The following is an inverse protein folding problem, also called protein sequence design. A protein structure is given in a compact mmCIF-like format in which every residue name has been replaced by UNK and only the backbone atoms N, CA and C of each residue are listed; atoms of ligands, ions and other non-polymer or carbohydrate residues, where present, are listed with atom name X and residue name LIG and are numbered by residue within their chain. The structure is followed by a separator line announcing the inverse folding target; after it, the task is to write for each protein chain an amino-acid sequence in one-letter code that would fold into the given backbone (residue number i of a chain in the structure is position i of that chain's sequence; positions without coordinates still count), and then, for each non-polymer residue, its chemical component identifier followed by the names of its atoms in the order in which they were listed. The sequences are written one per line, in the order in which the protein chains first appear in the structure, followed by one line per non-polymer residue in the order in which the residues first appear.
data_IF_938731848222
#
_entry.id   IF_938731848222
#
_cell.length_a   1.000
_cell.length_b   1.000
_cell.length_c   1.000
_cell.angle_alpha   90.00
_cell.angle_beta   90.00
_cell.angle_gamma   90.00
#
_symmetry.space_group_name_H-M   'P 1'
#
loop_
_entity.id
_entity.type
_entity.pdbx_description
1 polymer ?
#
# COMPACT_ATOMS: atom_id res chain seq x y z
N UNK A 1 -17.49 -7.76 17.63
CA UNK A 1 -18.36 -8.36 17.17
C UNK A 1 -19.61 -7.81 16.81
N UNK A 2 -19.07 -7.27 15.35
CA UNK A 2 -20.55 -6.36 14.34
C UNK A 2 -19.41 -5.82 13.27
N UNK A 3 -20.14 -6.56 12.06
CA UNK A 3 -20.24 -6.18 10.68
C UNK A 3 -18.92 -6.20 10.06
N UNK A 4 -17.66 -7.32 10.17
CA UNK A 4 -16.62 -7.46 9.07
C UNK A 4 -17.22 -9.26 8.68
N UNK A 5 -18.58 -9.37 9.04
CA UNK A 5 -19.00 -10.58 8.23
C UNK A 5 -20.16 -10.52 7.17
N UNK A 6 -20.03 -8.99 6.72
CA UNK A 6 -21.44 -9.15 4.99
C UNK A 6 -20.58 -8.83 4.18
N UNK A 7 -19.17 -8.95 3.34
CA UNK A 7 -18.45 -8.67 2.25
C UNK A 7 -19.14 -10.00 1.64
N UNK A 8 -19.70 -10.23 0.28
CA UNK A 8 -20.24 -10.89 -0.37
C UNK A 8 -18.85 -11.79 -0.96
N UNK A 9 -18.96 -13.03 -1.26
CA UNK A 9 -17.77 -14.53 -1.22
C UNK A 9 -17.56 -13.63 -2.69
N UNK A 10 -15.88 -13.01 -3.27
CA UNK A 10 -15.77 -13.21 -3.97
C UNK A 10 -15.92 -14.58 -4.71
N UNK A 11 -15.88 -14.89 -6.16
CA UNK A 11 -15.53 -16.59 -6.38
C UNK A 11 -14.14 -17.02 -6.11
N UNK A 12 -13.15 -16.16 -5.27
CA UNK A 12 -11.54 -16.28 -5.20
C UNK A 12 -11.46 -15.65 -3.45
N UNK A 13 -11.05 -16.88 -2.44
CA UNK A 13 -11.12 -16.60 -1.25
C UNK A 13 -11.33 -18.00 -0.11
N UNK A 14 -10.49 -17.71 0.79
CA UNK A 14 -10.08 -19.11 1.78
C UNK A 14 -11.53 -19.00 2.35
N UNK A 15 -11.49 -20.60 2.67
CA UNK A 15 -12.98 -20.62 3.27
C UNK A 15 -12.79 -20.28 5.31
N UNK A 16 -14.52 -19.49 5.44
CA UNK A 16 -13.77 -19.38 6.75
C UNK A 16 -14.35 -20.16 7.73
N UNK A 17 -13.87 -20.30 8.57
CA UNK A 17 -13.74 -21.80 9.66
C UNK A 17 -15.11 -21.23 9.98
N UNK A 18 -16.58 -22.18 10.75
CA UNK A 18 -17.73 -21.70 11.42
C UNK A 18 -17.37 -21.85 13.02
N UNK A 19 -15.91 -22.14 13.51
CA UNK A 19 -15.64 -22.32 14.98
C UNK A 19 -14.75 -20.99 15.26
N UNK A 20 -15.32 -20.09 15.86
CA UNK A 20 -14.32 -19.58 17.27
C UNK A 20 -13.36 -19.89 17.69
N UNK A 21 -11.97 -19.42 18.03
CA UNK A 21 -10.94 -20.17 18.54
C UNK A 21 -10.71 -18.58 19.80
N UNK A 22 -9.96 -19.17 20.88
CA UNK A 22 -8.99 -18.15 21.63
C UNK A 22 -7.20 -18.75 21.63
N UNK A 23 -6.98 -17.77 21.59
CA UNK A 23 -5.41 -17.76 20.75
C UNK A 23 -4.80 -19.23 21.45
N UNK A 24 -4.75 -19.53 23.31
CA UNK A 24 -4.51 -20.40 23.64
C UNK A 24 -5.31 -21.51 22.86
N UNK A 25 -6.32 -21.56 23.35
CA UNK A 25 -7.08 -23.06 22.43
C UNK A 25 -6.55 -23.18 21.06
N UNK A 26 -6.42 -22.10 20.00
CA UNK A 26 -5.78 -22.30 18.83
C UNK A 26 -4.13 -22.52 19.19
N UNK A 27 -3.67 -22.25 19.46
CA UNK A 27 -1.83 -22.66 20.08
C UNK A 27 -1.98 -24.36 20.63
N UNK A 28 -3.08 -24.56 20.98
CA UNK A 28 -3.31 -26.27 21.84
C UNK A 28 -3.32 -27.33 20.31
N UNK A 29 -4.16 -26.62 19.51
CA UNK A 29 -4.53 -27.10 18.23
C UNK A 29 -3.31 -27.36 17.52
N UNK A 30 -2.50 -26.22 17.22
CA UNK A 30 -1.18 -26.01 16.04
C UNK A 30 -0.66 -26.92 16.58
N UNK A 31 0.09 -27.17 17.93
CA UNK A 31 0.80 -27.85 18.42
C UNK A 31 0.66 -28.64 18.68
N UNK A 32 -0.28 -29.62 18.78
CA UNK A 32 -0.57 -31.35 18.54
C UNK A 32 -1.24 -31.32 17.03
N UNK A 33 -1.47 -30.91 16.47
CA UNK A 33 -1.02 -31.05 15.01
C UNK A 33 0.36 -31.04 14.54
N UNK A 34 1.11 -30.16 14.71
CA UNK A 34 2.38 -30.69 13.84
C UNK A 34 3.15 -31.77 14.93
N UNK A 35 2.76 -31.57 16.16
CA UNK A 35 3.55 -32.99 16.94
C UNK A 35 3.13 -34.30 16.12
N UNK A 36 1.52 -34.24 16.21
CA UNK A 36 1.43 -36.10 15.41
C UNK A 36 1.83 -36.24 13.93
N UNK A 37 2.13 -34.79 13.38
CA UNK A 37 2.33 -34.99 12.00
C UNK A 37 4.02 -35.49 11.78
N UNK A 38 4.95 -34.63 12.46
CA UNK A 38 5.85 -35.15 12.10
C UNK A 38 6.37 -35.96 13.56
N UNK A 39 5.61 -36.55 14.22
CA UNK A 39 5.87 -37.26 15.67
C UNK A 39 6.79 -37.22 16.43
N UNK A 40 6.85 -35.61 16.40
CA UNK A 40 8.26 -35.27 16.96
C UNK A 40 7.56 -33.95 18.11
N UNK A 41 8.30 -33.68 19.09
CA UNK A 41 8.31 -32.15 20.06
C UNK A 41 8.54 -30.98 18.55
N UNK A 42 7.61 -30.05 18.80
CA UNK A 42 7.38 -29.09 17.75
C UNK A 42 8.82 -28.48 17.55
N UNK A 43 9.58 -28.38 18.79
CA UNK A 43 10.22 -27.13 18.54
C UNK A 43 11.56 -28.23 17.69
N UNK A 44 11.61 -29.42 18.12
CA UNK A 44 12.59 -30.51 17.26
C UNK A 44 12.33 -30.08 15.81
N UNK A 45 11.48 -30.27 15.16
CA UNK A 45 11.44 -30.29 13.72
C UNK A 45 12.03 -28.86 13.02
N UNK A 46 12.97 -29.23 12.33
CA UNK A 46 13.78 -28.18 11.50
C UNK A 46 12.95 -27.25 10.64
N UNK A 47 13.51 -26.19 10.18
CA UNK A 47 12.77 -25.30 9.54
C UNK A 47 12.92 -26.30 7.67
N UNK A 48 13.88 -26.42 7.58
CA UNK A 48 14.00 -27.13 6.00
C UNK A 48 13.08 -28.40 6.12
N UNK A 49 12.88 -28.81 7.02
CA UNK A 49 12.01 -30.37 7.14
C UNK A 49 10.96 -30.32 6.83
N UNK A 50 10.15 -29.04 7.38
CA UNK A 50 8.82 -28.48 7.33
C UNK A 50 8.83 -27.92 5.80
N UNK A 51 9.48 -27.16 5.30
CA UNK A 51 9.84 -26.59 4.55
C UNK A 51 9.76 -27.59 3.11
N UNK A 52 10.86 -28.63 2.79
CA UNK A 52 10.37 -30.16 2.27
C UNK A 52 9.58 -30.41 2.14
N UNK A 53 8.59 -30.72 2.87
CA UNK A 53 7.23 -31.19 3.25
C UNK A 53 5.96 -30.40 3.04
N UNK A 54 6.26 -29.06 2.97
CA UNK A 54 5.02 -28.28 2.84
C UNK A 54 5.16 -28.05 0.94
N UNK A 55 6.31 -28.02 0.52
CA UNK A 55 6.27 -27.91 -0.99
C UNK A 55 5.97 -29.48 -1.50
N UNK A 56 6.29 -30.67 -0.54
CA UNK A 56 5.60 -31.94 -1.22
C UNK A 56 4.42 -31.85 -1.41
N UNK A 57 3.36 -31.53 -0.44
CA UNK A 57 2.17 -31.22 0.22
C UNK A 57 1.42 -30.38 -1.01
N UNK A 58 1.98 -29.16 -1.47
CA UNK A 58 1.16 -28.23 -2.45
C UNK A 58 1.73 -29.15 -3.96
N UNK A 59 2.34 -29.99 -4.02
CA UNK A 59 2.52 -30.97 -5.32
C UNK A 59 1.44 -32.23 -5.42
N UNK A 60 1.68 -32.65 -4.23
CA UNK A 60 0.77 -33.73 -4.27
C UNK A 60 -0.85 -33.88 -4.30
N UNK A 61 -1.59 -34.57 -5.24
CA UNK A 61 -2.50 -34.65 -5.71
C UNK A 61 -3.64 -35.50 -4.59
N UNK A 62 -2.93 -36.45 -4.13
CA UNK A 62 -3.35 -37.64 -3.02
C UNK A 62 -3.88 -37.76 -1.72
N UNK A 63 -2.75 -36.17 -1.16
CA UNK A 63 -3.10 -36.04 0.30
C UNK A 63 -3.92 -35.23 0.44
N UNK A 64 -4.95 -34.82 1.20
CA UNK A 64 -5.03 -34.26 1.59
C UNK A 64 -4.99 -33.09 2.97
N UNK A 65 -4.48 -32.37 3.16
CA UNK A 65 -4.18 -31.46 4.41
C UNK A 65 -4.67 -30.32 4.56
N UNK A 66 -5.40 -29.95 5.49
CA UNK A 66 -6.53 -28.76 5.74
C UNK A 66 -5.45 -28.17 7.47
N UNK A 67 -5.57 -27.26 6.78
CA UNK A 67 -4.86 -25.86 8.03
C UNK A 67 -5.99 -24.83 8.46
N UNK A 68 -5.62 -24.03 9.36
CA UNK A 68 -6.50 -23.13 10.36
C UNK A 68 -5.39 -22.06 9.99
N UNK A 69 -5.89 -20.84 10.22
CA UNK A 69 -5.29 -19.55 9.77
C UNK A 69 -6.52 -18.58 10.72
N UNK A 70 -5.60 -17.42 11.14
CA UNK A 70 -6.09 -16.28 11.33
C UNK A 70 -5.46 -14.60 11.06
N UNK A 71 -6.60 -14.70 9.67
CA UNK A 71 -5.44 -13.28 8.78
C UNK A 71 -6.94 -12.55 9.16
N UNK A 72 -6.60 -10.82 8.81
CA UNK A 72 -7.43 -9.29 8.41
C UNK A 72 -8.48 -9.15 9.89
N UNK A 73 -7.25 -9.63 10.91
CA UNK A 73 -8.29 -9.50 12.27
C UNK A 73 -7.62 -7.47 12.67
N UNK A 74 -8.58 -6.24 12.07
CA UNK A 74 -8.18 -5.18 12.66
C UNK A 74 -7.29 -5.43 14.24
N UNK A 75 -6.19 -4.45 14.39
CA UNK A 75 -6.00 -4.07 15.74
C UNK A 75 -6.88 -2.94 16.62
N UNK A 76 -7.19 -2.68 15.65
CA UNK A 76 -8.67 -1.58 16.10
C UNK A 76 -9.84 -2.29 16.59
N UNK A 77 -9.87 -3.31 16.40
CA UNK A 77 -11.14 -4.41 16.64
C UNK A 77 -10.77 -5.43 17.80
N UNK A 78 -9.76 -5.71 17.74
CA UNK A 78 -9.25 -6.99 18.75
C UNK A 78 -7.77 -6.52 19.16
N UNK A 79 -7.44 -5.47 19.68
CA UNK A 79 -6.22 -5.11 20.46
C UNK A 79 -4.47 -5.18 18.96
N UNK A 80 -3.81 -4.51 19.12
CA UNK A 80 -2.39 -4.90 18.83
C UNK A 80 -1.60 -5.18 19.51
N UNK A 81 -0.89 -6.23 19.34
CA UNK A 81 -0.02 -6.93 19.61
C UNK A 81 1.31 -5.83 20.44
N UNK A 82 1.40 -4.64 20.18
CA UNK A 82 2.36 -4.16 20.51
C UNK A 82 1.48 -2.81 21.44
N UNK A 83 2.26 -2.05 22.90
CA UNK A 83 1.28 -1.27 23.53
C UNK A 83 0.95 -0.06 23.12
N UNK A 84 0.07 0.59 23.29
CA UNK A 84 -1.01 2.15 22.67
C UNK A 84 -1.17 2.57 23.72
N UNK A 85 -1.36 4.00 23.69
CA UNK A 85 -1.83 4.81 24.85
C UNK A 85 -2.95 4.65 25.49
N UNK A 86 -4.02 3.60 24.62
CA UNK A 86 -5.02 3.56 24.76
C UNK A 86 -5.09 2.29 25.54
N UNK A 87 -4.19 1.50 25.99
CA UNK A 87 -3.82 0.35 26.93
C UNK A 87 -3.80 0.66 28.42
N UNK A 88 -5.22 0.14 29.11
CA UNK A 88 -5.74 0.20 30.35
C UNK A 88 -4.78 0.06 31.73
N UNK A 89 -3.69 -1.19 31.43
CA UNK A 89 -2.70 -1.60 32.33
C UNK A 89 -1.30 -1.20 31.58
N UNK A 90 -0.90 0.00 31.70
CA UNK A 90 0.50 0.57 31.08
C UNK A 90 1.49 0.30 32.27
N UNK A 91 2.58 -0.46 32.06
CA UNK A 91 4.12 -0.33 32.78
C UNK A 91 4.90 1.11 32.24
N UNK A 92 5.35 1.19 33.24
CA UNK A 92 6.38 2.23 33.06
C UNK A 92 7.52 1.92 31.84
N UNK A 93 7.85 0.76 31.79
CA UNK A 93 8.82 0.24 30.44
C UNK A 93 7.67 0.01 28.75
N UNK A 94 6.81 0.22 29.20
CA UNK A 94 5.99 0.47 27.91
C UNK A 94 5.74 1.63 27.12
N UNK A 95 6.36 2.97 27.75
CA UNK A 95 6.44 4.01 27.52
C UNK A 95 7.14 4.28 26.46
N UNK A 96 8.49 3.69 26.33
CA UNK A 96 9.29 3.48 25.42
C UNK A 96 9.08 2.61 23.89
N UNK A 97 8.38 1.57 24.22
CA UNK A 97 7.78 0.89 23.17
C UNK A 97 6.18 1.43 22.21
N UNK A 98 5.87 2.64 22.78
CA UNK A 98 4.49 3.30 22.42
C UNK A 98 5.04 4.20 21.68
N UNK A 99 5.97 4.98 21.98
CA UNK A 99 6.43 6.22 20.98
C UNK A 99 7.36 5.63 20.38
N UNK A 100 7.75 4.36 20.22
CA UNK A 100 9.01 3.90 19.48
C UNK A 100 8.32 4.10 18.01
N UNK A 101 8.89 4.71 16.78
CA UNK A 101 8.80 4.68 15.46
C UNK A 101 8.52 3.42 14.79
N UNK A 102 8.96 2.28 15.33
CA UNK A 102 9.30 0.65 15.35
C UNK A 102 7.88 0.36 15.24
N UNK A 103 6.90 1.01 16.16
CA UNK A 103 5.47 0.13 16.84
C UNK A 103 4.76 0.54 14.97
N UNK A 104 4.54 -0.62 14.91
CA UNK A 104 3.28 -0.73 13.61
C UNK A 104 2.15 0.24 13.52
N UNK A 105 1.67 0.72 14.86
CA UNK A 105 0.94 1.82 14.69
C UNK A 105 0.90 3.00 14.50
N UNK A 106 2.46 3.64 14.73
CA UNK A 106 2.75 5.10 14.56
C UNK A 106 3.60 4.96 13.13
N UNK A 107 3.82 3.90 12.58
CA UNK A 107 4.39 4.29 11.21
C UNK A 107 3.72 4.59 10.42
N UNK A 108 2.48 4.78 9.95
CA UNK A 108 1.77 5.07 8.83
C UNK A 108 1.94 6.71 9.32
N UNK A 109 1.71 6.62 10.48
CA UNK A 109 1.37 8.49 10.82
C UNK A 109 2.51 9.21 11.23
N UNK A 110 4.13 8.50 10.95
CA UNK A 110 5.13 9.43 11.21
C UNK A 110 5.45 10.84 10.04
N UNK A 111 6.02 11.58 10.33
CA UNK A 111 5.98 12.43 9.12
C UNK A 111 7.04 12.40 8.27
N UNK A 112 7.32 11.38 7.94
CA UNK A 112 8.37 11.12 6.64
C UNK A 112 7.29 9.93 6.15
N UNK A 113 6.52 9.10 6.20
CA UNK A 113 4.99 8.57 5.55
C UNK A 113 3.97 9.44 4.98
N UNK A 114 3.91 9.54 3.46
CA UNK A 114 3.34 9.74 3.18
C UNK A 114 1.76 9.54 3.19
N UNK A 115 1.45 8.61 3.96
CA UNK A 115 -0.47 8.09 4.36
C UNK A 115 -0.63 9.41 5.05
N UNK A 116 0.39 9.71 5.98
CA UNK A 116 -0.25 10.80 6.96
C UNK A 116 -0.89 11.72 6.95
N UNK A 117 -1.09 12.30 5.43
CA UNK A 117 -1.61 13.12 4.60
C UNK A 117 -3.14 12.66 4.14
N UNK A 118 -3.35 10.92 4.70
CA UNK A 118 -4.69 10.82 4.07
C UNK A 118 -5.86 10.91 5.16
N UNK A 119 -6.63 11.82 4.92
CA UNK A 119 -7.47 11.62 6.03
C UNK A 119 -8.56 10.20 6.37
N UNK A 120 -8.92 9.51 5.11
CA UNK A 120 -9.08 8.36 5.44
C UNK A 120 -8.20 7.14 6.27
N UNK A 121 -9.28 6.07 7.00
CA UNK A 121 -8.50 5.25 7.62
C UNK A 121 -8.59 4.39 6.71
N UNK A 122 -8.13 3.65 6.31
CA UNK A 122 -7.36 2.69 5.19
C UNK A 122 -7.02 1.05 5.55
N UNK A 123 -7.70 0.68 6.09
CA UNK A 123 -7.35 -0.82 6.31
C UNK A 123 -6.46 -1.32 5.55
N UNK A 124 -5.22 -1.62 6.56
CA UNK A 124 -4.26 -2.35 6.32
C UNK A 124 -3.14 -1.44 6.09
N UNK A 125 -3.16 -0.18 5.29
CA UNK A 125 -2.74 0.70 5.33
C UNK A 125 -2.21 1.84 6.07
N UNK A 126 -3.07 2.35 7.38
CA UNK A 126 -3.05 2.86 8.20
C UNK A 126 -3.58 2.52 9.38
N UNK A 127 -3.86 1.05 9.52
CA UNK A 127 -4.43 0.12 11.13
C UNK A 127 -3.87 -1.05 10.71
N UNK A 128 -2.40 -1.54 11.33
CA UNK A 128 -2.12 -2.70 11.46
C UNK A 128 -2.91 -3.99 11.58
N UNK A 129 -2.88 -5.14 11.03
CA UNK A 129 -3.27 -6.38 10.72
C UNK A 129 -2.50 -7.28 11.32
N UNK A 130 -3.08 -8.52 12.86
CA UNK A 130 -2.80 -9.11 13.33
C UNK A 130 -3.27 -10.89 12.37
N UNK A 131 -1.89 -11.58 12.52
CA UNK A 131 -2.42 -12.77 11.84
C UNK A 131 -1.46 -13.98 12.52
N UNK A 132 -2.33 -14.98 13.06
CA UNK A 132 -2.06 -16.06 13.98
C UNK A 132 -2.01 -17.28 12.96
N UNK A 133 -0.80 -17.82 13.15
CA UNK A 133 -0.32 -18.76 12.10
C UNK A 133 -0.47 -20.06 12.69
N UNK A 134 -0.46 -21.26 11.97
CA UNK A 134 -0.08 -22.52 12.44
C UNK A 134 0.96 -23.36 11.41
N UNK A 135 1.44 -24.26 11.68
CA UNK A 135 2.46 -25.21 10.77
C UNK A 135 1.70 -25.34 9.80
N UNK A 136 2.38 -25.21 8.34
CA UNK A 136 1.64 -25.00 7.21
C UNK A 136 0.72 -23.94 6.49
N UNK A 137 0.42 -23.38 7.42
CA UNK A 137 -0.75 -21.97 7.22
C UNK A 137 0.20 -20.99 6.01
N UNK A 138 -0.39 -20.76 5.43
CA UNK A 138 0.47 -19.95 4.12
C UNK A 138 -0.41 -18.98 3.70
N UNK A 139 0.69 -17.41 2.95
CA UNK A 139 0.13 -16.69 2.36
C UNK A 139 0.68 -16.54 0.64
N UNK A 140 0.07 -16.60 -0.23
CA UNK A 140 0.22 -16.93 -1.54
C UNK A 140 0.66 -15.57 -2.52
N UNK A 141 1.19 -16.11 -3.23
CA UNK A 141 2.21 -14.95 -3.97
C UNK A 141 0.90 -13.63 -4.29
N UNK A 142 1.81 -12.40 -3.75
CA UNK A 142 1.34 -11.15 -3.64
C UNK A 142 2.10 -9.37 -3.69
N UNK A 143 1.92 -8.63 -4.09
CA UNK A 143 2.49 -7.75 -4.21
C UNK A 143 0.92 -6.92 -2.98
N UNK A 144 2.06 -5.47 -2.36
CA UNK A 144 0.90 -4.59 -1.70
C UNK A 144 0.22 -3.61 -2.61
N UNK A 145 -0.91 -3.51 -1.98
CA UNK A 145 -2.02 -2.18 -2.74
C UNK A 145 -1.13 -1.08 -3.11
N UNK A 146 -1.60 -0.38 -4.16
CA UNK A 146 -0.39 0.37 -5.13
C UNK A 146 0.72 0.41 -4.54
N UNK A 147 0.89 -0.99 -4.76
CA UNK A 147 2.89 -1.10 -4.61
C UNK A 147 3.39 -0.56 -3.80
N UNK A 148 2.94 -0.17 -2.77
CA UNK A 148 2.82 0.00 -1.50
C UNK A 148 4.66 -0.87 -0.65
N UNK A 149 4.89 -0.28 0.44
CA UNK A 149 5.63 -1.29 1.38
C UNK A 149 5.02 -1.93 1.90
N UNK A 150 5.31 -2.72 2.72
CA UNK A 150 4.94 -3.53 4.05
C UNK A 150 5.94 -3.67 5.24
N UNK A 151 5.78 -4.07 6.52
CA UNK A 151 6.29 -4.63 7.26
C UNK A 151 5.99 -5.32 8.14
N UNK A 152 6.25 -6.41 8.07
CA UNK A 152 5.94 -7.30 9.18
C UNK A 152 7.02 -7.63 10.46
N UNK A 153 6.26 -7.63 11.48
CA UNK A 153 6.78 -8.06 12.96
C UNK A 153 6.30 -9.28 13.43
N UNK A 154 7.12 -10.29 13.36
CA UNK A 154 6.87 -11.88 14.33
C UNK A 154 6.89 -11.72 15.89
N UNK A 155 5.82 -10.96 16.71
CA UNK A 155 5.90 -11.02 18.12
C UNK A 155 6.39 -12.35 19.14
N UNK A 156 5.85 -13.46 18.74
CA UNK A 156 6.32 -14.33 18.99
C UNK A 156 5.98 -15.61 18.54
N UNK A 157 6.19 -16.93 18.83
CA UNK A 157 6.41 -18.46 18.32
C UNK A 157 7.13 -19.00 17.30
N UNK A 158 7.06 -19.55 16.79
CA UNK A 158 7.84 -20.17 15.64
C UNK A 158 8.04 -19.57 14.58
N UNK A 159 9.03 -19.78 13.53
CA UNK A 159 9.25 -18.63 12.71
C UNK A 159 8.56 -19.02 11.44
N UNK A 160 8.33 -18.06 10.75
CA UNK A 160 8.02 -17.70 9.41
C UNK A 160 8.29 -17.44 8.19
N UNK A 161 8.41 -18.86 7.66
CA UNK A 161 9.00 -18.43 5.87
C UNK A 161 8.64 -17.83 5.22
N UNK A 162 9.53 -16.74 4.46
CA UNK A 162 9.57 -15.73 3.23
C UNK A 162 10.25 -16.21 1.83
N UNK A 163 9.70 -16.11 1.06
CA UNK A 163 9.83 -15.87 -0.72
C UNK A 163 9.77 -14.65 -1.06
N UNK A 164 10.90 -13.84 -1.87
CA UNK A 164 10.70 -12.92 -2.26
C UNK A 164 11.20 -12.56 -3.29
N UNK A 165 10.27 -11.70 -4.38
CA UNK A 165 11.00 -11.40 -5.41
C UNK A 165 10.84 -9.94 -5.58
N UNK A 166 11.92 -9.86 -6.19
CA UNK A 166 12.77 -8.28 -6.56
C UNK A 166 11.66 -7.20 -7.00
N UNK A 167 11.21 -6.14 -7.10
CA UNK A 167 10.61 -5.40 -7.45
C UNK A 167 10.83 -5.35 -9.35
N UNK A 168 11.91 -5.15 -9.36
CA UNK A 168 12.29 -5.11 -10.86
C UNK A 168 12.25 -6.44 -11.81
N UNK A 169 12.30 -7.47 -10.85
CA UNK A 169 11.65 -8.34 -11.59
C UNK A 169 10.48 -9.07 -11.56
N UNK A 170 9.02 -7.92 -11.38
CA UNK A 170 7.97 -8.35 -11.29
C UNK A 170 7.45 -8.87 -12.50
N UNK A 171 7.79 -8.30 -13.80
CA UNK A 171 7.05 -8.51 -14.98
C UNK A 171 7.36 -9.74 -15.32
N UNK A 172 8.79 -9.96 -15.01
CA UNK A 172 9.34 -12.08 -15.68
C UNK A 172 8.68 -12.52 -14.57
N UNK A 173 8.38 -12.41 -13.42
CA UNK A 173 7.35 -13.25 -12.15
C UNK A 173 6.14 -13.68 -13.15
N UNK A 174 5.64 -12.05 -12.97
CA UNK A 174 3.94 -12.19 -13.60
C UNK A 174 4.16 -13.43 -15.02
N UNK A 175 4.77 -12.98 -16.16
CA UNK A 175 4.87 -13.39 -17.12
C UNK A 175 5.13 -14.74 -17.08
N UNK A 176 6.45 -15.59 -15.59
CA UNK A 176 6.40 -16.99 -15.40
C UNK A 176 4.90 -17.27 -14.63
N UNK A 177 4.21 -16.70 -14.00
CA UNK A 177 3.29 -17.49 -13.34
C UNK A 177 2.18 -17.13 -14.88
N UNK A 178 2.15 -16.91 -16.04
CA UNK A 178 1.18 -17.00 -17.14
C UNK A 178 1.31 -17.96 -17.70
N UNK A 179 2.70 -18.22 -17.77
CA UNK A 179 3.11 -19.33 -18.60
C UNK A 179 2.73 -20.61 -18.05
N UNK A 180 2.89 -20.27 -16.59
CA UNK A 180 2.83 -21.86 -16.27
C UNK A 180 1.03 -22.49 -15.32
N UNK A 181 0.24 -21.55 -16.10
CA UNK A 181 -1.03 -21.01 -15.95
C UNK A 181 -2.18 -20.64 -16.60
N UNK A 182 -2.03 -20.67 -17.24
CA UNK A 182 -2.26 -19.69 -18.82
C UNK A 182 -4.10 -19.64 -18.35
N UNK A 183 -5.02 -20.81 -18.70
CA UNK A 183 -6.45 -21.33 -18.45
C UNK A 183 -6.66 -20.33 -17.30
N UNK A 184 -5.70 -19.91 -16.04
CA UNK A 184 -5.96 -19.52 -14.74
C UNK A 184 -6.00 -17.80 -15.10
N UNK A 185 -4.99 -17.65 -15.89
CA UNK A 185 -5.08 -16.22 -15.99
C UNK A 185 -6.04 -15.98 -17.44
N UNK A 186 -6.62 -16.09 -18.31
CA UNK A 186 -7.66 -16.53 -19.19
C UNK A 186 -8.87 -16.09 -18.51
N UNK A 187 -9.19 -16.51 -17.73
CA UNK A 187 -10.48 -16.69 -17.02
C UNK A 187 -10.44 -15.57 -15.80
N UNK A 188 -9.17 -14.97 -15.03
CA UNK A 188 -9.36 -13.72 -14.52
C UNK A 188 -7.97 -13.31 -14.49
N UNK A 189 -7.70 -12.20 -15.60
CA UNK A 189 -6.51 -11.38 -15.72
C UNK A 189 -5.91 -10.92 -14.72
N UNK A 190 -6.55 -10.42 -13.43
CA UNK A 190 -6.24 -9.82 -12.19
C UNK A 190 -5.89 -10.83 -10.94
N UNK A 191 -5.82 -12.14 -11.23
CA UNK A 191 -5.57 -13.10 -10.23
C UNK A 191 -4.73 -13.01 -9.46
N UNK A 192 -3.43 -12.71 -9.96
CA UNK A 192 -1.94 -12.62 -9.21
C UNK A 192 -2.12 -11.72 -7.80
N UNK A 193 -3.22 -10.84 -7.74
CA UNK A 193 -3.96 -9.72 -6.83
C UNK A 193 -4.77 -10.09 -5.98
N UNK A 194 -5.80 -11.51 -6.23
CA UNK A 194 -6.62 -12.07 -5.44
C UNK A 194 -6.22 -13.06 -4.80
N UNK A 195 -4.70 -13.18 -3.94
CA UNK A 195 -3.99 -14.03 -2.98
C UNK A 195 -4.54 -15.46 -3.16
N UNK A 196 -4.59 -16.00 -3.86
CA UNK A 196 -5.30 -16.93 -4.25
C UNK A 196 -4.06 -18.58 -4.73
N UNK A 197 -2.87 -17.91 -5.58
CA UNK A 197 -1.97 -18.95 -5.60
C UNK A 197 -0.87 -18.74 -5.40
N UNK A 198 -0.48 -20.19 -4.83
CA UNK A 198 1.20 -20.61 -4.37
C UNK A 198 1.94 -21.31 -5.54
N UNK A 199 2.94 -21.06 -6.05
CA UNK A 199 3.77 -21.35 -7.14
C UNK A 199 4.96 -21.99 -6.26
N UNK A 200 5.79 -23.13 -6.90
CA UNK A 200 6.76 -23.53 -5.82
C UNK A 200 8.13 -22.87 -6.56
N UNK A 201 8.96 -21.89 -5.39
CA UNK A 201 9.74 -21.23 -6.14
C UNK A 201 10.86 -21.39 -7.64
N UNK A 202 10.92 -23.10 -6.86
CA UNK A 202 12.20 -23.94 -7.67
C UNK A 202 11.48 -23.62 -9.18
N UNK A 203 9.86 -23.86 -9.68
CA UNK A 203 9.74 -23.04 -10.60
C UNK A 203 10.09 -22.27 -11.99
N UNK A 204 9.47 -21.09 -10.68
CA UNK A 204 9.92 -19.67 -11.25
C UNK A 204 11.40 -19.56 -11.47
N UNK A 205 12.38 -20.33 -10.59
CA UNK A 205 13.64 -19.72 -10.90
C UNK A 205 14.41 -20.89 -12.17
N UNK A 206 13.98 -22.02 -12.51
CA UNK A 206 14.41 -22.61 -13.63
C UNK A 206 13.53 -21.55 -14.94
N UNK A 207 12.63 -20.88 -15.01
CA UNK A 207 12.37 -20.14 -15.59
C UNK A 207 13.65 -18.51 -15.97
N UNK A 208 14.10 -18.33 -14.59
CA UNK A 208 14.95 -17.34 -14.45
C UNK A 208 14.82 -16.04 -13.73
N UNK A 209 13.17 -16.27 -12.75
CA UNK A 209 13.13 -14.84 -12.22
C UNK A 209 13.83 -15.18 -10.74
N UNK A 210 14.67 -14.62 -10.16
CA UNK A 210 15.47 -14.34 -9.00
C UNK A 210 14.58 -14.51 -7.56
N UNK A 211 14.67 -15.21 -7.25
CA UNK A 211 14.53 -15.56 -5.58
C UNK A 211 15.01 -15.37 -4.64
N UNK A 212 14.56 -14.70 -3.14
CA UNK A 212 15.46 -14.62 -2.36
C UNK A 212 14.51 -15.75 -1.11
N UNK A 213 14.70 -15.99 0.12
CA UNK A 213 14.33 -16.80 1.20
C UNK A 213 14.55 -15.90 2.31
N UNK A 214 13.87 -16.31 3.20
CA UNK A 214 14.47 -16.05 4.60
C UNK A 214 13.77 -17.06 6.30
N UNK A 215 13.85 -17.26 6.95
CA UNK A 215 12.77 -17.02 7.85
C UNK A 215 13.18 -16.53 8.95
N UNK A 216 11.71 -15.62 8.88
CA UNK A 216 11.91 -14.66 10.14
C UNK A 216 11.44 -15.16 11.48
N UNK A 217 12.95 -14.94 12.70
CA UNK A 217 12.50 -15.66 13.90
C UNK A 217 11.52 -14.31 14.86
N UNK A 218 11.01 -14.70 16.19
CA UNK A 218 10.65 -13.80 16.93
C UNK A 218 11.49 -12.65 17.43
N UNK A 219 10.84 -11.35 17.41
CA UNK A 219 11.55 -9.90 17.33
C UNK A 219 11.88 -9.78 16.29
N UNK A 220 11.69 -10.31 15.21
CA UNK A 220 12.62 -9.60 14.07
C UNK A 220 10.97 -8.99 12.65
N UNK A 221 11.64 -8.13 12.52
CA UNK A 221 11.31 -7.69 11.29
C UNK A 221 11.55 -8.03 10.01
N UNK A 222 9.85 -8.35 9.10
CA UNK A 222 10.30 -8.18 7.67
C UNK A 222 10.04 -7.01 6.76
N UNK A 223 11.17 -6.70 5.81
CA UNK A 223 10.32 -5.32 5.11
C UNK A 223 10.04 -5.21 3.80
N UNK A 224 9.22 -5.15 3.13
CA UNK A 224 8.67 -5.66 1.68
C UNK A 224 9.09 -4.28 1.17
N UNK A 225 9.08 -4.48 -0.26
CA UNK A 225 9.71 -3.32 -1.15
C UNK A 225 9.11 -3.36 -2.02
N UNK A 226 8.48 -1.93 -3.07
CA UNK A 226 7.33 -1.63 -3.47
C UNK A 226 7.80 -3.13 -4.36
N UNK A 227 6.32 -3.11 -5.24
CA UNK A 227 6.26 -4.24 -6.36
C UNK A 227 6.58 -5.49 -5.92
N UNK A 228 7.08 -5.56 -4.97
CA UNK A 228 8.31 -7.15 -4.89
C UNK A 228 7.37 -7.93 -4.37
N UNK A 229 6.66 -9.04 -5.35
CA UNK A 229 6.04 -10.29 -4.96
C UNK A 229 6.80 -11.29 -3.97
N UNK A 230 5.96 -10.98 -2.90
CA UNK A 230 6.34 -12.43 -1.62
C UNK A 230 5.24 -13.24 -1.30
N UNK A 231 5.27 -14.34 -1.16
CA UNK A 231 5.09 -15.44 -0.18
C UNK A 231 5.64 -16.30 0.28
N UNK A 232 5.20 -16.91 1.46
CA UNK A 232 5.44 -17.71 2.36
C UNK A 232 4.50 -18.57 3.40
N UNK A 233 5.26 -19.36 4.46
CA UNK A 233 4.48 -20.29 5.24
C UNK A 233 4.52 -20.20 6.66
N UNK A 234 4.41 -20.44 7.56
CA UNK A 234 4.52 -20.62 9.07
C UNK A 234 4.97 -22.03 9.36
N UNK A 235 6.27 -21.96 10.20
CA UNK A 235 6.46 -22.92 10.72
C UNK A 235 6.26 -24.33 11.84
N UNK A 236 5.32 -22.97 12.26
CA UNK A 236 4.06 -23.47 13.18
C UNK A 236 3.23 -22.45 13.98
N UNK A 237 2.86 -22.42 15.50
CA UNK A 237 2.11 -21.58 16.00
C UNK A 237 3.09 -20.19 16.14
N UNK A 238 2.42 -19.11 16.13
CA UNK A 238 3.17 -17.81 16.02
C UNK A 238 2.28 -16.75 15.71
N UNK A 239 2.19 -15.64 16.03
CA UNK A 239 1.71 -14.46 15.91
C UNK A 239 2.39 -13.25 15.23
N UNK A 240 1.82 -12.63 14.27
CA UNK A 240 2.79 -11.70 13.76
C UNK A 240 1.57 -10.06 13.50
N UNK A 241 2.17 -9.30 13.27
CA UNK A 241 1.79 -8.25 12.66
C UNK A 241 1.98 -7.27 11.31
N UNK A 242 1.42 -6.95 10.83
CA UNK A 242 1.85 -6.40 9.59
C UNK A 242 1.17 -5.04 9.27
N UNK A 243 2.00 -3.76 8.60
CA UNK A 243 1.40 -2.44 7.77
C UNK A 243 1.89 -2.16 6.57
N UNK A 244 1.24 -1.61 5.86
CA UNK A 244 1.74 -0.86 4.60
C UNK A 244 2.25 0.51 5.29
N UNK A 245 3.05 0.99 4.20
CA UNK A 245 3.98 1.95 4.49
C UNK A 245 4.26 2.53 3.51
N UNK A 246 4.55 4.06 3.47
CA UNK A 246 4.71 4.64 1.87
C UNK A 246 5.92 5.77 2.13
N UNK A 247 6.89 6.04 2.19
CA UNK A 247 8.08 7.01 2.14
C UNK A 247 8.19 7.76 0.87
N UNK A 248 8.87 8.89 0.93
CA UNK A 248 8.90 10.05 -0.30
C UNK A 248 9.13 9.56 -1.42
N UNK A 249 10.42 8.17 -1.48
CA UNK A 249 10.94 7.60 -2.82
C UNK A 249 9.28 6.90 -3.45
N UNK A 250 8.25 6.10 -2.64
CA UNK A 250 7.15 5.77 -3.30
C UNK A 250 6.47 6.14 -3.78
N UNK A 251 6.29 7.96 -4.20
CA UNK A 251 5.68 8.50 -5.01
C UNK A 251 5.71 8.55 -6.51
N UNK A 252 6.94 8.50 -6.55
CA UNK A 252 6.42 7.80 -8.21
C UNK A 252 6.38 6.26 -8.98
N UNK A 253 6.59 5.84 -7.90
CA UNK A 253 5.80 4.16 -7.87
C UNK A 253 4.42 4.21 -8.02
N UNK A 254 3.98 4.77 -6.97
CA UNK A 254 2.43 4.95 -6.46
C UNK A 254 1.78 5.37 -7.94
N UNK A 255 2.57 6.53 -8.73
CA UNK A 255 2.07 6.98 -9.61
C UNK A 255 1.98 5.87 -10.92
N UNK A 256 3.00 4.81 -11.13
CA UNK A 256 2.94 4.44 -12.23
C UNK A 256 2.21 3.25 -11.74
N UNK A 257 1.96 2.71 -10.75
CA UNK A 257 0.82 1.77 -10.41
C UNK A 257 -0.37 1.97 -10.36
N UNK A 258 -0.57 3.44 -10.46
CA UNK A 258 -2.30 3.56 -10.95
C UNK A 258 -2.11 3.79 -12.40
N UNK A 259 -1.24 4.19 -13.29
CA UNK A 259 -1.52 3.90 -14.62
C UNK A 259 -1.06 2.36 -14.95
N UNK A 260 -0.59 1.55 -14.25
CA UNK A 260 -0.70 0.15 -14.13
C UNK A 260 -2.13 -0.46 -13.92
N UNK A 261 -3.26 0.25 -12.79
CA UNK A 261 -4.01 -0.40 -12.37
C UNK A 261 -5.55 0.17 -13.72
N UNK A 262 -5.06 0.87 -14.15
CA UNK A 262 -5.95 1.51 -15.41
C UNK A 262 -6.02 0.69 -16.55
N UNK A 263 -4.95 -0.03 -16.74
CA UNK A 263 -4.71 -1.18 -17.76
C UNK A 263 -5.69 -2.22 -17.29
N UNK A 264 -5.41 -3.08 -16.22
CA UNK A 264 -6.26 -3.96 -15.46
C UNK A 264 -7.87 -3.36 -15.40
N UNK A 265 -8.33 -2.72 -15.33
CA UNK A 265 -9.61 -2.17 -14.49
C UNK A 265 -9.67 -2.51 -12.91
N UNK A 266 -8.36 -2.61 -12.69
CA UNK A 266 -8.83 -2.39 -11.20
C UNK A 266 -8.88 -1.29 -10.72
N UNK A 267 -10.04 -1.28 -9.30
CA UNK A 267 -10.25 -0.48 -8.21
C UNK A 267 -8.94 0.40 -7.74
N UNK A 268 -8.70 1.26 -7.75
CA UNK A 268 -7.80 2.11 -6.38
C UNK A 268 -8.20 1.80 -5.37
N UNK A 269 -7.57 1.90 -4.27
CA UNK A 269 -7.67 1.67 -2.68
C UNK A 269 -7.97 3.37 -2.35
N UNK A 270 -7.36 4.51 -2.86
CA UNK A 270 -7.39 5.80 -2.98
C UNK A 270 -7.19 6.33 -4.03
N UNK A 271 -6.94 7.68 -4.05
CA UNK A 271 -6.88 8.60 -5.38
C UNK A 271 -4.94 9.14 -5.10
N UNK A 272 -4.12 8.73 -5.92
CA UNK A 272 -2.83 9.42 -5.83
C UNK A 272 -2.84 10.61 -5.88
N UNK A 273 -3.72 11.21 -6.90
CA UNK A 273 -3.30 12.73 -7.52
C UNK A 273 -4.00 13.37 -6.23
N UNK A 274 -5.01 13.14 -5.66
CA UNK A 274 -5.32 13.32 -4.33
C UNK A 274 -4.36 13.68 -3.10
N UNK A 275 -3.92 12.71 -2.78
CA UNK A 275 -2.84 12.58 -2.24
C UNK A 275 -1.65 13.27 -1.99
N UNK A 276 -1.32 13.54 -3.73
CA UNK A 276 -0.27 14.48 -4.05
C UNK A 276 -0.88 15.95 -4.08
N UNK A 277 -2.02 16.56 -4.05
CA UNK A 277 -2.61 17.41 -4.08
C UNK A 277 -2.74 17.84 -2.10
N UNK A 278 -3.33 17.02 -1.64
CA UNK A 278 -3.40 17.60 -0.67
C UNK A 278 -1.96 17.63 0.62
N UNK A 279 -0.85 16.74 0.17
CA UNK A 279 0.37 17.05 0.89
C UNK A 279 0.87 18.75 -0.20
N UNK A 280 0.58 19.24 -0.86
CA UNK A 280 1.00 20.13 -1.61
C UNK A 280 0.13 21.75 -1.42
N UNK A 281 -1.21 21.44 -0.55
CA UNK A 281 -1.96 22.40 -0.20
C UNK A 281 -1.95 22.76 1.10
N UNK A 282 -0.31 22.08 1.77
CA UNK A 282 0.01 22.64 3.17
C UNK A 282 1.94 22.04 3.63
N UNK A 283 2.41 22.80 2.31
CA UNK A 283 4.34 22.26 2.28
C UNK A 283 4.69 22.48 3.48
N UNK A 284 3.93 23.93 4.22
CA UNK A 284 4.73 24.09 5.64
C UNK A 284 5.16 22.73 6.68
N UNK A 285 4.54 21.89 6.57
CA UNK A 285 4.09 20.85 7.34
C UNK A 285 5.24 19.71 6.65
N UNK A 286 5.53 19.82 5.67
CA UNK A 286 6.30 18.86 5.32
C UNK A 286 7.81 18.47 5.32
N UNK A 287 7.99 17.35 5.28
CA UNK A 287 9.35 17.14 5.79
C UNK A 287 10.16 17.39 4.39
N UNK A 288 11.30 17.95 4.32
CA UNK A 288 12.13 18.36 3.55
C UNK A 288 11.91 17.59 1.95
N UNK A 289 12.46 16.18 2.37
CA UNK A 289 12.64 14.84 1.36
C UNK A 289 11.05 14.53 0.87
N UNK A 290 10.29 14.60 1.39
CA UNK A 290 8.38 14.52 1.19
C UNK A 290 8.37 15.91 0.21
N UNK A 291 8.31 17.08 0.30
CA UNK A 291 8.31 18.10 -0.16
C UNK A 291 8.74 18.24 -1.28
N UNK A 292 10.40 17.66 -1.47
CA UNK A 292 10.81 17.36 -2.61
C UNK A 292 10.30 16.17 -3.77
N UNK A 293 10.12 15.51 -3.14
CA UNK A 293 9.39 14.22 -4.10
C UNK A 293 8.07 14.37 -4.56
N UNK A 294 7.43 14.92 -3.56
CA UNK A 294 6.06 15.82 -3.96
C UNK A 294 6.45 16.74 -5.11
N UNK A 295 7.00 17.65 -4.87
CA UNK A 295 7.07 18.33 -6.30
C UNK A 295 7.60 17.48 -7.16
N UNK A 296 8.56 17.00 -7.69
CA UNK A 296 9.06 15.81 -8.62
C UNK A 296 7.76 15.30 -9.02
N UNK A 297 7.23 14.41 -8.46
CA UNK A 297 5.79 13.82 -8.62
C UNK A 297 4.80 14.91 -9.38
N UNK A 298 4.39 15.71 -8.48
CA UNK A 298 2.94 16.85 -9.07
C UNK A 298 3.66 17.12 -10.23
N UNK A 299 4.92 17.99 -10.25
CA UNK A 299 5.36 18.11 -12.00
C UNK A 299 4.67 17.29 -13.17
N UNK A 300 5.18 15.92 -12.27
CA UNK A 300 4.60 15.00 -13.92
C UNK A 300 3.11 15.13 -13.82
N UNK A 301 2.26 15.16 -12.67
CA UNK A 301 1.16 14.83 -13.01
C UNK A 301 0.30 16.31 -13.82
N UNK A 302 1.18 17.66 -13.39
CA UNK A 302 0.60 18.83 -13.95
C UNK A 302 0.67 18.98 -15.61
N UNK A 303 2.02 18.20 -15.77
CA UNK A 303 2.15 18.17 -17.22
C UNK A 303 1.45 17.66 -17.68
N UNK A 304 1.06 15.86 -17.51
CA UNK A 304 0.10 14.62 -17.98
C UNK A 304 -1.26 15.49 -17.98
N UNK A 305 -1.21 16.38 -17.14
CA UNK A 305 -3.08 17.01 -16.91
C UNK A 305 -3.56 17.77 -17.65
N UNK A 306 -2.53 19.01 -18.56
CA UNK A 306 -2.18 20.06 -19.09
C UNK A 306 -2.26 19.69 -20.76
N UNK A 307 -1.55 18.15 -20.94
CA UNK A 307 -1.65 17.61 -22.20
C UNK A 307 -3.31 16.51 -22.63
N UNK A 308 -3.63 16.08 -21.53
CA UNK A 308 -5.09 15.35 -21.85
C UNK A 308 -6.29 16.58 -21.55
N UNK A 309 -6.21 17.42 -20.81
CA UNK A 309 -7.07 18.68 -21.30
C UNK A 309 -6.98 18.98 -22.56
N UNK A 310 -5.72 19.98 -22.89
CA UNK A 310 -5.36 19.90 -24.01
C UNK A 310 -5.98 19.13 -25.36
N UNK A 311 -5.78 17.99 -24.92
CA UNK A 311 -7.23 16.75 -26.15
C UNK A 311 -8.33 16.76 -26.00
N UNK A 312 -8.94 16.88 -24.85
CA UNK A 312 -10.13 16.94 -24.79
C UNK A 312 -10.44 18.16 -25.24
N UNK A 313 -9.95 19.64 -25.29
CA UNK A 313 -10.71 20.48 -26.09
C UNK A 313 -10.30 20.53 -27.39
N UNK A 314 -9.07 19.86 -28.04
CA UNK A 314 -8.93 19.40 -29.29
C UNK A 314 -10.26 18.56 -30.17
N UNK A 315 -10.38 17.53 -29.11
CA UNK A 315 -11.66 16.72 -29.78
C UNK A 315 -12.90 17.49 -29.64
N UNK A 316 -13.27 18.54 -29.22
CA UNK A 316 -14.60 19.87 -28.88
C UNK A 316 -15.14 19.86 -27.67
N UNK A 317 -14.75 19.10 -26.91
CA UNK A 317 -15.26 19.44 -25.57
C UNK A 317 -15.12 20.54 -25.33
N UNK A 318 -16.40 21.61 -24.88
CA UNK A 318 -16.01 23.18 -24.63
C UNK A 318 -16.66 23.51 -23.75
N UNK A 319 -17.40 22.58 -22.89
CA UNK A 319 -17.76 23.32 -21.32
C UNK A 319 -17.40 22.10 -20.14
N UNK A 320 -16.87 23.36 -19.22
CA UNK A 320 -16.20 22.82 -18.26
C UNK A 320 -16.43 23.18 -16.69
N UNK A 321 -16.89 22.73 -15.55
CA UNK A 321 -17.52 22.51 -14.42
C UNK A 321 -16.36 22.18 -13.62
N UNK A 322 -16.08 23.49 -12.60
CA UNK A 322 -15.41 22.89 -11.15
C UNK A 322 -16.49 21.59 -10.17
N UNK A 323 -15.57 20.45 -9.86
CA UNK A 323 -16.54 19.71 -9.37
C UNK A 323 -15.25 18.96 -8.02
N UNK A 324 -15.91 19.03 -6.51
CA UNK A 324 -15.43 18.89 -5.70
C UNK A 324 -14.84 17.54 -5.11
N UNK A 325 -14.09 17.09 -5.77
CA UNK A 325 -14.02 15.53 -6.28
C UNK A 325 -14.01 15.00 -4.56
N UNK A 326 -12.99 15.27 -3.64
CA UNK A 326 -12.91 14.63 -2.33
C UNK A 326 -14.20 14.48 -1.71
N UNK A 327 -15.37 15.19 -1.76
CA UNK A 327 -16.41 15.34 -1.44
C UNK A 327 -17.37 14.16 -1.94
N UNK A 328 -17.34 13.37 -2.62
CA UNK A 328 -18.02 12.21 -3.16
C UNK A 328 -17.24 10.99 -3.02
N UNK A 329 -18.29 10.28 -2.20
CA UNK A 329 -17.58 8.28 -2.14
C UNK A 329 -16.97 8.19 -3.41
N UNK A 330 -15.97 7.16 -3.29
CA UNK A 330 -15.11 6.46 -4.55
C UNK A 330 -15.77 6.06 -5.32
N UNK A 331 -16.77 5.02 -5.00
CA UNK A 331 -17.63 4.58 -6.11
C UNK A 331 -18.68 5.72 -7.12
N UNK A 332 -18.73 6.81 -6.28
CA UNK A 332 -19.20 7.95 -7.55
C UNK A 332 -18.37 8.65 -7.94
N UNK A 333 -17.07 8.46 -7.66
CA UNK A 333 -15.89 8.71 -8.48
C UNK A 333 -15.37 8.13 -8.98
N UNK A 334 -15.68 6.91 -9.61
CA UNK A 334 -14.75 6.37 -10.10
C UNK A 334 -15.12 6.25 -11.91
N UNK A 335 -13.86 5.67 -12.53
CA UNK A 335 -14.24 5.93 -14.17
C UNK A 335 -14.64 4.39 -14.72
N UNK A 336 -15.86 4.72 -15.15
CA UNK A 336 -16.84 3.56 -15.76
C UNK A 336 -16.03 2.32 -16.31
N UNK A 337 -14.95 2.72 -17.19
CA UNK A 337 -14.33 1.80 -17.61
C UNK A 337 -13.33 1.16 -16.86
N UNK A 338 -12.39 2.14 -16.41
CA UNK A 338 -10.91 1.66 -15.91
C UNK A 338 -11.26 1.59 -14.02
N UNK A 339 -11.63 1.92 -13.74
CA UNK A 339 -12.18 2.10 -12.18
C UNK A 339 -11.53 2.71 -11.26
N UNK A 340 -10.23 3.44 -12.39
CA UNK A 340 -9.72 4.52 -11.37
C UNK A 340 -10.39 5.50 -10.91
N UNK A 341 -10.04 5.83 -9.58
CA UNK A 341 -11.07 6.79 -8.79
C UNK A 341 -10.49 8.37 -9.23
N UNK A 342 -11.49 9.25 -9.88
CA UNK A 342 -10.89 10.62 -10.46
C UNK A 342 -10.54 11.82 -9.84
N UNK A 343 -9.78 12.61 -9.55
CA UNK A 343 -9.87 13.68 -8.91
C UNK A 343 -9.09 15.12 -9.75
N UNK A 344 -8.43 14.68 -10.17
CA UNK A 344 -8.11 16.16 -11.35
C UNK A 344 -8.68 16.49 -12.31
N UNK A 345 -9.72 15.37 -13.02
CA UNK A 345 -10.66 16.04 -13.88
C UNK A 345 -11.23 14.17 -14.07
N UNK A 346 -12.31 14.55 -14.81
CA UNK A 346 -13.33 13.58 -15.29
C UNK A 346 -14.13 14.46 -16.18
N UNK A 347 -15.03 13.10 -16.92
CA UNK A 347 -15.73 14.09 -18.21
C UNK A 347 -17.31 13.28 -18.17
N UNK A 348 -18.35 14.04 -18.21
CA UNK A 348 -19.74 13.71 -17.90
C UNK A 348 -20.20 14.14 -19.10
N UNK A 349 -21.56 13.46 -19.46
CA UNK A 349 -22.58 13.93 -20.23
C UNK A 349 -23.97 13.89 -19.73
N UNK A 350 -24.58 14.85 -20.57
CA UNK A 350 -26.13 15.17 -19.77
C UNK A 350 -26.83 14.20 -20.48
N UNK A 351 -26.46 13.37 -21.36
CA UNK A 351 -26.64 11.75 -21.80
C UNK A 351 -27.20 10.56 -20.74
N UNK A 352 -26.00 10.74 -19.83
CA UNK A 352 -25.61 9.62 -19.09
C UNK A 352 -25.21 9.86 -17.79
N UNK A 353 -26.03 10.48 -16.42
CA UNK A 353 -26.03 11.67 -15.73
C UNK A 353 -25.42 10.83 -14.35
N UNK A 354 -25.60 9.09 -14.40
CA UNK A 354 -24.76 8.33 -13.93
C UNK A 354 -23.11 8.09 -13.88
N UNK A 355 -22.93 8.37 -15.12
CA UNK A 355 -21.40 7.85 -15.81
C UNK A 355 -20.42 8.84 -15.75
N UNK A 356 -19.67 8.63 -14.91
CA UNK A 356 -17.78 9.17 -15.11
C UNK A 356 -17.27 8.43 -15.69
N UNK A 357 -16.29 9.03 -16.09
CA UNK A 357 -15.17 8.66 -17.34
C UNK A 357 -13.76 9.54 -16.76
N UNK A 358 -12.78 9.12 -16.34
CA UNK A 358 -11.27 9.89 -16.76
C UNK A 358 -11.23 10.02 -18.40
N UNK A 359 -10.50 10.86 -18.49
CA UNK A 359 -9.74 11.84 -19.77
C UNK A 359 -9.50 10.44 -20.72
N UNK A 360 -8.70 9.15 -20.40
CA UNK A 360 -7.91 8.62 -21.25
C UNK A 360 -9.17 7.94 -21.96
N UNK A 361 -10.32 7.94 -21.29
CA UNK A 361 -11.95 6.71 -21.84
C UNK A 361 -12.69 7.65 -22.01
N UNK A 362 -12.25 8.91 -22.01
CA UNK A 362 -13.58 9.79 -23.16
C UNK A 362 -14.34 9.03 -24.39
N UNK A 363 -13.74 8.36 -24.89
CA UNK A 363 -14.55 7.39 -26.45
C UNK A 363 -15.73 6.49 -25.41
N UNK A 364 -15.40 6.28 -24.43
CA UNK A 364 -16.01 5.09 -23.88
C UNK A 364 -17.55 5.63 -23.60
N UNK A 365 -17.51 6.53 -22.94
CA UNK A 365 -18.62 7.73 -22.30
C UNK A 365 -19.96 7.09 -23.07
N UNK A 366 -19.93 8.17 -23.85
CA UNK A 366 -21.13 7.82 -25.14
C UNK A 366 -21.27 8.18 -26.37
N UNK A 367 -21.82 7.79 -27.34
CA UNK A 367 -21.95 8.41 -28.68
C UNK A 367 -22.20 9.49 -28.95
N UNK A 368 -22.49 10.62 -27.81
CA UNK A 368 -23.03 11.97 -28.14
C UNK A 368 -21.65 12.33 -28.73
N UNK A 369 -21.85 13.87 -29.34
CA UNK A 369 -20.89 14.94 -29.99
C UNK A 369 -20.11 15.11 -28.64
N UNK A 370 -18.53 15.44 -29.02
CA UNK A 370 -17.87 15.45 -27.90
C UNK A 370 -18.21 17.11 -27.40
N UNK A 371 -18.77 17.79 -27.93
CA UNK A 371 -19.41 19.58 -27.65
C UNK A 371 -20.46 19.36 -26.41
N UNK A 372 -21.37 18.26 -26.51
CA UNK A 372 -22.01 17.53 -25.13
C UNK A 372 -21.48 17.34 -23.74
N UNK A 373 -20.04 16.92 -23.99
CA UNK A 373 -19.08 16.37 -22.40
C UNK A 373 -19.24 17.27 -21.76
N UNK A 374 -19.22 17.22 -21.02
CA UNK A 374 -18.54 18.07 -19.94
C UNK A 374 -17.14 17.85 -18.96
N UNK A 375 -16.24 18.61 -19.27
CA UNK A 375 -15.11 18.43 -18.54
C UNK A 375 -15.21 18.36 -16.78
N UNK A 376 -15.28 17.88 -15.99
CA UNK A 376 -15.45 18.56 -14.31
C UNK A 376 -14.08 18.44 -13.65
N UNK A 377 -13.57 19.32 -13.49
CA UNK A 377 -12.39 19.59 -12.81
C UNK A 377 -12.29 20.01 -11.35
N UNK A 378 -11.14 19.93 -11.24
CA UNK A 378 -10.78 20.00 -9.30
C UNK A 378 -9.84 21.75 -9.18
N UNK A 379 -9.09 21.46 -10.06
CA UNK A 379 -8.18 22.48 -10.17
C UNK A 379 -7.79 23.43 -11.75
N UNK A 380 -7.78 24.70 -11.97
CA UNK A 380 -7.26 25.18 -12.95
C UNK A 380 -5.70 24.83 -13.12
N UNK A 381 -5.65 25.20 -14.25
CA UNK A 381 -4.13 25.32 -14.64
C UNK A 381 -3.07 26.27 -14.19
N UNK A 382 -3.54 27.12 -13.83
CA UNK A 382 -3.21 28.43 -12.92
C UNK A 382 -2.61 28.04 -11.05
N UNK A 383 -3.86 27.31 -10.81
CA UNK A 383 -3.74 27.07 -9.60
C UNK A 383 -2.84 25.60 -9.18
N UNK A 384 -2.59 24.80 -10.50
CA UNK A 384 -1.35 23.62 -10.00
C UNK A 384 0.01 24.43 -10.19
N UNK A 385 0.19 25.33 -10.92
CA UNK A 385 1.43 26.11 -10.76
C UNK A 385 2.14 26.69 -9.13
N UNK A 386 0.86 27.07 -8.72
CA UNK A 386 0.83 27.66 -7.69
C UNK A 386 0.91 27.14 -6.32
N UNK A 387 0.78 25.67 -6.82
CA UNK A 387 1.24 24.81 -5.60
C UNK A 387 2.27 24.28 -5.72
N UNK A 388 2.99 23.91 -7.43
CA UNK A 388 4.21 23.18 -7.74
C UNK A 388 5.30 24.94 -6.97
N UNK A 389 5.00 25.73 -7.15
CA UNK A 389 6.05 27.15 -6.60
C UNK A 389 6.03 26.83 -5.29
N UNK A 390 5.17 26.39 -4.41
CA UNK A 390 4.88 26.49 -2.72
C UNK A 390 6.05 25.20 -2.38
N UNK A 391 5.63 24.13 -2.94
CA UNK A 391 6.35 22.76 -2.74
C UNK A 391 8.08 23.68 -2.91
N UNK A 392 8.63 23.69 -4.20
CA UNK A 392 9.78 24.26 -4.43
C UNK A 392 10.48 24.91 -3.69
N UNK A 393 9.91 26.24 -3.06
CA UNK A 393 10.56 26.67 -1.62
C UNK A 393 10.76 26.15 -1.05
N UNK A 394 9.51 24.99 -0.31
CA UNK A 394 9.84 24.47 0.74
C UNK A 394 10.83 23.77 0.60
N UNK A 395 10.71 23.07 -0.17
CA UNK A 395 12.22 21.49 -0.75
C UNK A 395 13.66 22.66 -0.87
N UNK A 396 13.85 23.68 -1.45
CA UNK A 396 15.11 24.51 -1.40
C UNK A 396 14.99 25.53 -0.17
N UNK A 397 13.88 25.54 0.90
CA UNK A 397 14.54 26.12 2.01
C UNK A 397 15.31 25.67 3.32
N UNK A 398 16.05 24.45 3.01
CA UNK A 398 17.20 24.64 3.57
C UNK A 398 18.59 25.34 3.20
N UNK A 399 18.34 24.88 1.68
CA UNK A 399 19.60 25.46 0.97
C UNK A 399 19.54 27.00 0.74
N UNK A 400 17.92 27.32 0.83
CA UNK A 400 18.23 28.90 0.91
C UNK A 400 18.29 29.14 2.38
N UNK A 401 18.07 28.35 3.22
CA UNK A 401 18.40 29.21 4.45
C UNK A 401 19.84 29.04 4.82
N UNK A 402 20.61 28.12 4.44
CA UNK A 402 21.94 28.46 4.93
C UNK A 402 22.59 29.38 3.85
N UNK A 403 22.36 29.34 2.26
CA UNK A 403 22.92 30.50 1.78
C UNK A 403 22.92 31.93 2.30
N UNK A 404 21.41 31.94 3.14
CA UNK A 404 21.16 33.27 3.57
C UNK A 404 21.87 33.47 5.17
N UNK A 405 22.41 32.63 5.79
CA UNK A 405 23.01 32.50 6.95
C UNK A 405 24.43 32.42 6.89
N UNK A 406 25.23 32.24 5.83
CA UNK A 406 26.03 32.17 5.18
C UNK A 406 26.41 33.26 4.51
N UNK A 407 25.80 34.17 3.78
CA UNK A 407 25.46 35.45 3.04
C UNK A 407 25.79 36.44 4.52
N UNK A 408 24.70 36.02 5.30
CA UNK A 408 24.97 36.87 7.08
C UNK A 408 25.78 36.74 7.52
N UNK A 409 26.41 35.91 7.49
CA UNK A 409 27.92 35.60 8.69
C UNK A 409 29.39 36.18 7.90
N UNK A 410 29.40 36.39 6.45
CA UNK A 410 29.75 36.53 5.65
C UNK A 410 29.99 38.14 5.48
N UNK A 411 28.33 38.59 5.64
CA UNK A 411 28.24 40.26 5.55
C UNK A 411 28.82 40.92 7.05
N UNK A 412 29.29 40.48 8.08
CA UNK A 412 29.77 40.68 8.97
C UNK A 412 31.34 41.69 9.19
N UNK A 413 31.52 41.85 7.71
CA UNK A 413 32.84 42.58 7.56
C UNK A 413 32.32 44.31 7.11
N UNK A 414 31.28 44.84 7.35
CA UNK A 414 30.89 46.27 7.22
C UNK A 414 30.10 47.20 7.22
N UNK A 415 28.65 46.09 7.84
CA UNK A 415 27.48 46.71 8.03
C UNK A 415 27.18 46.24 9.78
N UNK A 416 27.63 47.24 10.49
CA UNK A 416 27.28 47.34 11.39
C UNK A 416 25.59 47.89 11.84
N UNK A 417 24.77 46.98 11.63
CA UNK A 417 23.86 47.76 12.18
C UNK A 417 23.45 48.77 13.41
N UNK A 418 23.17 50.23 13.12
CA UNK A 418 23.57 51.23 14.05
C UNK A 418 23.18 50.81 15.98
N UNK A 419 24.20 51.35 16.28
CA UNK A 419 23.58 51.28 18.00
C UNK A 419 22.46 52.17 18.24
N UNK A 420 21.67 50.80 18.82
CA UNK A 420 20.23 51.48 19.96
C UNK A 420 20.81 51.75 21.19
N UNK A 421 20.39 52.93 21.21
CA UNK A 421 20.89 53.88 22.93
C UNK A 421 19.95 53.24 23.92
N UNK A 422 20.40 51.89 24.62
CA UNK A 422 19.73 51.70 25.58
C UNK A 422 19.47 52.94 26.86
N UNK A 423 18.23 53.76 27.11
CA UNK A 423 18.13 54.38 28.17
C UNK A 423 17.22 53.49 29.53
N UNK A 424 17.43 54.07 30.58
CA UNK A 424 17.55 53.23 32.10
C UNK A 424 15.89 53.16 31.92
#
# INVERSE_FOLDING_TARGET
MLDVCGKPQGPYGFEQAKREYSLQSFGEMADQFKSNYFSMPVHMVSCEAVEKEFWRLVNCIEEDVCVQYGADIHAADMGSGFPTKDNKDMFPEDEEYINSGWNLNNLPVLEQSVLCHINADISGMKIPWCYVGMCFSSFCWHNEDHWSYSINYLHWGEPKTWYGVPGECADQFEDAMKANAPELFEHSPDLLHQLTTIMNPNILMDMGVPIVRTNQHAGEFIVTFPRAYHAGFNQGYNFAEAVNFCPADWLPIGRACIDHYRSLNRQCVFSHEELVCKMAADPDNLDLKVAACTHHDLLGIVEKEKQLRKKLLDRGTMEAEREAFELLPDDERQCDSCKTTCFLSGVTCPCSPNKLVCIHHVEMLCDCDPSRHCLRYRYTLDELPAMLYKLKVRAESFDNWTSKVGEALEAAGDDRLGSVPIYW
#
